data_IF_410402285123
#
_entry.id   IF_410402285123
#
_cell.length_a   1.000
_cell.length_b   1.000
_cell.length_c   1.000
_cell.angle_alpha   90.00
_cell.angle_beta   90.00
_cell.angle_gamma   90.00
#
_symmetry.space_group_name_H-M   'P 1'
#
loop_
_entity.id
_entity.type
_entity.pdbx_description
1 polymer ?
#
# COMPACT_ATOMS: atom_id res chain seq x y z
N UNK A 1 13.45 38.33 -20.08
CA UNK A 1 12.85 37.63 -19.04
C UNK A 1 13.34 35.99 -19.18
N UNK A 2 14.34 35.61 -18.59
CA UNK A 2 14.69 34.00 -18.42
C UNK A 2 14.00 33.10 -17.76
N UNK A 3 13.04 32.18 -18.10
CA UNK A 3 12.33 31.25 -17.00
C UNK A 3 13.40 30.04 -17.17
N UNK A 4 14.04 29.96 -16.50
CA UNK A 4 15.29 28.72 -15.89
C UNK A 4 14.02 27.77 -15.21
N UNK A 5 14.04 26.73 -16.07
CA UNK A 5 13.10 25.59 -15.60
C UNK A 5 14.00 24.55 -14.93
N UNK A 6 13.46 24.01 -13.73
CA UNK A 6 14.52 23.27 -13.34
C UNK A 6 14.25 21.87 -13.22
N UNK A 7 14.48 21.24 -14.49
CA UNK A 7 14.86 20.25 -14.85
C UNK A 7 14.91 19.06 -13.99
N UNK A 8 16.33 18.87 -13.51
CA UNK A 8 16.16 18.01 -12.40
C UNK A 8 15.82 17.56 -11.37
N UNK A 9 14.89 18.45 -10.53
CA UNK A 9 13.91 18.26 -9.27
C UNK A 9 12.56 17.30 -10.48
N UNK A 10 12.54 17.71 -11.61
CA UNK A 10 11.08 17.27 -12.19
C UNK A 10 11.68 15.71 -12.47
N UNK A 11 13.12 15.14 -12.93
CA UNK A 11 13.49 13.83 -12.95
C UNK A 11 13.38 13.39 -12.26
N UNK A 12 14.28 13.80 -10.92
CA UNK A 12 14.16 12.89 -9.67
C UNK A 12 12.25 12.46 -9.34
N UNK A 13 11.49 13.16 -9.36
CA UNK A 13 10.31 13.51 -8.95
C UNK A 13 10.12 11.84 -9.72
N UNK A 14 9.97 12.18 -11.46
CA UNK A 14 9.34 11.27 -12.35
C UNK A 14 9.96 9.80 -12.32
N UNK A 15 11.33 9.75 -11.66
CA UNK A 15 11.96 8.55 -10.88
C UNK A 15 11.46 7.89 -9.71
N UNK A 16 11.09 8.99 -8.56
CA UNK A 16 10.82 8.46 -7.73
C UNK A 16 9.10 7.84 -7.76
N UNK A 17 8.58 8.19 -8.48
CA UNK A 17 7.25 8.01 -9.37
C UNK A 17 6.89 6.88 -9.61
N UNK A 18 7.72 6.24 -10.42
CA UNK A 18 8.06 5.13 -11.38
C UNK A 18 8.70 3.98 -10.26
N UNK A 19 9.52 4.47 -9.17
CA UNK A 19 9.98 3.29 -8.72
C UNK A 19 8.72 2.63 -8.08
N UNK A 20 7.97 4.22 -7.18
CA UNK A 20 7.06 3.96 -5.82
C UNK A 20 5.79 3.01 -7.07
N UNK A 21 5.67 3.05 -7.99
CA UNK A 21 4.87 2.18 -9.12
C UNK A 21 4.85 1.01 -9.08
N UNK A 22 5.97 0.50 -9.67
CA UNK A 22 6.75 -0.54 -9.42
C UNK A 22 6.87 -1.43 -8.50
N UNK A 23 7.03 -0.96 -7.56
CA UNK A 23 7.22 -1.41 -6.14
C UNK A 23 6.06 -1.90 -5.80
N UNK A 24 4.74 -1.09 -6.03
CA UNK A 24 2.92 -1.10 -5.68
C UNK A 24 2.96 -2.63 -6.22
N UNK A 25 3.21 -2.89 -7.61
CA UNK A 25 3.25 -3.38 -8.97
C UNK A 25 3.78 -4.87 -8.68
N UNK A 26 4.70 -4.96 -8.03
CA UNK A 26 5.49 -5.84 -7.30
C UNK A 26 4.65 -6.80 -6.54
N UNK A 27 4.40 -6.11 -5.34
CA UNK A 27 3.54 -5.93 -4.23
C UNK A 27 2.22 -6.90 -4.83
N UNK A 28 1.52 -6.24 -5.57
CA UNK A 28 0.27 -6.82 -5.74
C UNK A 28 0.60 -8.16 -6.50
N UNK A 29 1.44 -8.47 -7.77
CA UNK A 29 1.60 -9.43 -8.44
C UNK A 29 2.03 -10.55 -7.09
N UNK A 30 2.85 -10.48 -6.50
CA UNK A 30 3.63 -11.36 -5.57
C UNK A 30 2.51 -11.72 -4.77
N UNK A 31 1.28 -10.82 -4.31
CA UNK A 31 0.03 -11.76 -3.62
C UNK A 31 -0.73 -12.22 -4.13
N UNK A 32 -0.98 -11.87 -5.65
CA UNK A 32 -1.95 -12.43 -6.54
C UNK A 32 -1.16 -13.83 -6.55
N UNK A 33 0.18 -13.75 -7.33
CA UNK A 33 0.70 -15.60 -7.53
C UNK A 33 0.69 -16.19 -6.26
N UNK A 34 0.62 -15.33 -4.96
CA UNK A 34 0.73 -16.88 -3.77
C UNK A 34 -0.69 -17.15 -3.52
N UNK A 35 -1.71 -16.65 -3.56
CA UNK A 35 -3.04 -16.53 -3.59
C UNK A 35 -3.64 -17.34 -4.66
N UNK A 36 -3.05 -17.25 -6.08
CA UNK A 36 -4.00 -17.58 -7.31
C UNK A 36 -5.24 -17.44 -7.38
N UNK A 37 -6.42 -18.34 -7.96
CA UNK A 37 -7.48 -18.69 -7.92
C UNK A 37 -8.44 -18.17 -6.40
N UNK A 38 -8.06 -18.09 -5.38
CA UNK A 38 -8.61 -17.78 -4.20
C UNK A 38 -8.38 -16.18 -4.41
N UNK A 39 -7.76 -15.58 -4.72
CA UNK A 39 -7.82 -13.63 -4.83
C UNK A 39 -9.17 -13.67 -5.36
N UNK A 40 -9.48 -14.50 -6.70
CA UNK A 40 -10.98 -13.82 -7.07
C UNK A 40 -12.61 -14.46 -5.68
N UNK A 41 -12.17 -15.21 -4.92
CA UNK A 41 -13.09 -15.18 -3.93
C UNK A 41 -13.40 -14.54 -3.11
N UNK A 42 -12.38 -13.55 -2.74
CA UNK A 42 -12.22 -12.33 -1.42
C UNK A 42 -13.19 -11.05 -1.83
N UNK A 43 -14.01 -11.27 -1.10
CA UNK A 43 -14.72 -10.46 -0.72
C UNK A 43 -13.88 -8.82 -0.25
N UNK A 44 -13.08 -8.99 0.61
CA UNK A 44 -12.62 -7.79 1.22
C UNK A 44 -11.10 -8.23 0.97
N UNK A 45 -9.92 -7.16 0.80
CA UNK A 45 -8.58 -6.92 1.06
C UNK A 45 -8.36 -6.24 2.28
N UNK A 46 -8.56 -6.37 3.43
CA UNK A 46 -7.94 -5.38 3.92
C UNK A 46 -6.21 -4.80 4.25
N UNK A 47 -6.06 -3.43 3.92
CA UNK A 47 -4.60 -3.02 3.84
C UNK A 47 -4.09 -2.34 4.92
N UNK A 48 -2.86 -2.54 5.55
CA UNK A 48 -2.73 -1.80 7.07
C UNK A 48 -0.87 -1.81 7.03
N UNK A 49 -0.31 -1.00 7.14
CA UNK A 49 1.14 -0.68 7.29
C UNK A 49 0.63 0.78 6.67
N UNK A 50 2.28 1.26 6.98
CA UNK A 50 3.11 2.50 5.87
C UNK A 50 2.55 2.44 4.52
N UNK A 51 3.45 0.81 4.36
CA UNK A 51 3.44 0.65 2.87
C UNK A 51 2.29 0.32 1.70
N UNK A 52 0.55 0.18 2.69
CA UNK A 52 -0.47 -0.03 2.31
C UNK A 52 -1.27 1.79 1.79
N UNK A 53 -0.45 2.88 2.68
CA UNK A 53 -1.08 3.99 2.04
C UNK A 53 -0.44 4.69 0.89
N UNK A 54 0.72 3.98 0.68
CA UNK A 54 2.11 4.38 -0.47
C UNK A 54 1.74 4.09 -1.30
N UNK A 55 1.01 2.19 -1.55
CA UNK A 55 0.94 1.19 -2.68
C UNK A 55 -0.29 0.82 -3.01
N UNK A 56 -1.38 2.05 -1.97
CA UNK A 56 -2.72 1.38 -2.27
C UNK A 56 -3.33 1.57 -3.83
N UNK A 57 -2.63 2.29 -4.86
CA UNK A 57 -3.64 2.99 -5.96
C UNK A 57 -3.13 1.79 -7.08
N UNK A 58 -1.61 1.06 -6.92
CA UNK A 58 -1.46 -0.04 -7.83
C UNK A 58 -2.07 -1.56 -7.23
N UNK A 59 -2.22 -1.67 -5.65
CA UNK A 59 -2.76 -2.83 -5.22
C UNK A 59 -4.51 -3.04 -5.33
N UNK A 60 -4.85 -1.60 -5.46
CA UNK A 60 -6.57 -1.91 -5.62
C UNK A 60 -6.63 -1.89 -6.86
N UNK A 61 -5.89 -1.97 -7.81
CA UNK A 61 -6.23 -2.15 -9.83
C UNK A 61 -6.14 -3.58 -9.92
N UNK A 62 -5.26 -4.50 -8.65
CA UNK A 62 -5.17 -5.96 -8.86
C UNK A 62 -6.34 -6.36 -8.03
N UNK A 63 -6.73 -5.73 -6.85
CA UNK A 63 -7.61 -6.34 -5.70
C UNK A 63 -8.88 -5.23 -5.52
N UNK A 64 -9.66 -5.62 -6.65
CA UNK A 64 -11.05 -4.29 -6.33
C UNK A 64 -11.27 -4.36 -5.52
N UNK A 65 -11.54 -5.43 -4.37
CA UNK A 65 -12.00 -5.34 -3.09
C UNK A 65 -10.95 -4.66 -1.83
N UNK A 66 -10.00 -4.22 -2.17
CA UNK A 66 -8.84 -3.54 -1.55
C UNK A 66 -9.09 -2.13 -1.03
N UNK A 67 -8.95 -2.26 0.69
CA UNK A 67 -9.42 -0.93 1.46
C UNK A 67 -8.23 -0.77 2.43
N UNK A 68 -8.41 0.51 2.49
CA UNK A 68 -7.13 0.94 4.06
C UNK A 68 -8.15 0.31 5.43
N UNK A 69 -7.54 0.16 6.45
CA UNK A 69 -8.16 -0.06 7.68
C UNK A 69 -8.23 1.19 8.33
N UNK A 70 -9.08 1.58 9.49
CA UNK A 70 -8.86 2.91 10.15
C UNK A 70 -7.35 3.23 10.33
N UNK A 71 -6.63 4.07 10.50
CA UNK A 71 -5.11 4.24 11.06
C UNK A 71 -4.25 3.08 10.45
N UNK A 72 -3.58 3.04 9.21
CA UNK A 72 -2.92 1.76 8.42
C UNK A 72 -2.22 1.39 8.88
N UNK A 73 -1.26 3.14 9.54
CA UNK A 73 0.19 2.76 10.19
C UNK A 73 0.37 1.92 11.63
N UNK A 74 -1.17 2.72 12.10
CA UNK A 74 -0.95 1.94 13.67
C UNK A 74 -2.33 0.89 13.98
N UNK A 75 -2.76 0.16 13.18
CA UNK A 75 -3.59 -1.24 12.86
C UNK A 75 -2.71 -2.30 13.93
N UNK A 76 -1.28 -2.64 13.64
CA UNK A 76 -1.08 -3.66 14.59
C UNK A 76 -0.66 -3.30 16.15
N UNK A 77 -0.42 -2.15 16.33
CA UNK A 77 0.12 -1.68 17.21
C UNK A 77 -1.46 -1.64 18.20
N UNK A 78 -2.07 -1.20 17.47
CA UNK A 78 -3.69 -0.90 17.91
C UNK A 78 -4.28 -2.50 19.02
N UNK A 79 -3.99 -3.33 17.37
CA UNK A 79 -4.38 -4.78 17.55
C UNK A 79 -3.70 -5.26 18.79
N UNK A 80 -2.49 -5.04 19.16
CA UNK A 80 -1.52 -5.61 20.27
C UNK A 80 -2.21 -4.70 21.10
N UNK A 81 -2.48 -3.20 21.61
CA UNK A 81 -2.80 -2.69 23.01
C UNK A 81 -4.20 -3.41 23.08
N UNK A 82 -5.12 -3.70 22.42
CA UNK A 82 -6.47 -4.43 22.47
C UNK A 82 -6.38 -5.43 23.37
N UNK A 83 -5.46 -6.44 22.32
CA UNK A 83 -5.39 -7.82 23.19
C UNK A 83 -4.61 -7.93 24.31
N UNK A 84 -3.49 -7.02 24.66
CA UNK A 84 -3.02 -6.92 25.99
C UNK A 84 -4.53 -6.75 27.16
N UNK A 85 -4.92 -5.78 26.19
CA UNK A 85 -6.04 -5.13 27.56
C UNK A 85 -6.92 -6.24 27.93
N UNK A 86 -7.39 -7.00 26.74
CA UNK A 86 -8.24 -7.85 27.17
C UNK A 86 -7.79 -9.30 27.73
N UNK A 87 -6.37 -9.47 27.68
CA UNK A 87 -5.47 -10.75 28.66
C UNK A 87 -5.47 -10.38 29.76
N UNK A 88 -5.29 -9.32 29.99
CA UNK A 88 -5.14 -8.91 31.62
C UNK A 88 -3.11 -8.76 31.70
N UNK A 89 -3.06 -7.86 30.76
CA UNK A 89 -1.04 -7.39 31.08
C UNK A 89 -1.31 -6.64 31.16
#
# INVERSE_FOLDING_TARGET
MLVSVDLGYGYTKAVREAARREVGQAIAQAVHGAWSEKADWLDRVLLAGGGAVDFYGEIARLFPGAELVPDPQWANALGFYRLAREVGV
#
